data_IF_328427924211
#
_entry.id   IF_328427924211
#
_cell.length_a   1.000
_cell.length_b   1.000
_cell.length_c   1.000
_cell.angle_alpha   90.00
_cell.angle_beta   90.00
_cell.angle_gamma   90.00
#
_symmetry.space_group_name_H-M   'P 1'
#
loop_
_entity.id
_entity.type
_entity.pdbx_description
1 polymer ?
#
# COMPACT_ATOMS: atom_id res chain seq x y z
N UNK A 1 14.95 -3.50 -2.39
CA UNK A 1 14.79 -3.31 -0.60
C UNK A 1 14.38 -1.90 -1.54
N UNK A 2 13.64 -1.50 -0.49
CA UNK A 2 13.59 0.30 -0.28
C UNK A 2 14.51 0.61 0.98
N UNK A 3 15.17 1.45 -0.07
CA UNK A 3 16.32 2.14 1.26
C UNK A 3 16.07 3.80 1.27
N UNK A 4 15.85 4.34 2.64
CA UNK A 4 16.02 5.95 3.19
C UNK A 4 17.42 6.07 3.66
N UNK A 5 18.02 7.02 2.85
CA UNK A 5 19.19 7.94 3.35
C UNK A 5 18.87 9.53 3.07
N UNK A 6 18.89 9.90 3.99
CA UNK A 6 19.52 11.22 4.47
C UNK A 6 18.42 12.49 2.96
N UNK A 7 17.23 11.61 3.48
CA UNK A 7 16.04 12.55 2.70
C UNK A 7 15.03 11.80 1.86
N UNK A 8 16.41 11.03 1.00
CA UNK A 8 16.36 10.44 -0.65
C UNK A 8 15.49 9.03 -0.55
N UNK A 9 15.05 8.48 -1.25
CA UNK A 9 14.36 7.61 -1.40
C UNK A 9 14.84 6.60 -2.33
N UNK A 10 15.39 5.34 -2.13
CA UNK A 10 15.99 4.34 -3.84
C UNK A 10 14.96 3.42 -3.68
N UNK A 11 14.63 3.10 -4.76
CA UNK A 11 14.26 1.89 -5.39
C UNK A 11 15.41 0.91 -5.40
N UNK A 12 15.90 -0.20 -4.51
CA UNK A 12 17.24 -0.83 -5.18
C UNK A 12 17.13 -1.95 -5.42
N UNK A 13 17.74 -3.06 -6.10
CA UNK A 13 17.68 -4.07 -6.84
C UNK A 13 19.41 -4.60 -6.34
N UNK A 14 18.89 -6.04 -5.68
CA UNK A 14 20.20 -6.55 -5.11
C UNK A 14 19.84 -8.20 -6.08
N UNK A 15 21.23 -8.58 -6.29
CA UNK A 15 21.55 -10.03 -6.28
C UNK A 15 21.60 -10.55 -5.14
N UNK A 16 20.78 -11.53 -4.86
CA UNK A 16 20.49 -12.12 -3.12
C UNK A 16 21.65 -13.18 -2.97
N UNK A 17 22.36 -13.99 -4.48
CA UNK A 17 22.90 -15.18 -4.39
C UNK A 17 24.39 -14.55 -4.32
N UNK A 18 24.81 -13.37 -5.17
CA UNK A 18 25.96 -12.87 -4.95
C UNK A 18 26.08 -11.72 -4.08
N UNK A 19 25.02 -11.27 -3.34
CA UNK A 19 25.22 -10.01 -2.34
C UNK A 19 25.44 -8.55 -3.04
N UNK A 20 24.85 -8.71 -4.34
CA UNK A 20 25.55 -7.40 -4.81
C UNK A 20 23.95 -6.84 -5.34
N UNK A 21 24.40 -5.33 -5.28
CA UNK A 21 23.92 -4.05 -6.24
C UNK A 21 23.51 -4.37 -7.58
N UNK A 22 22.61 -4.86 -8.10
CA UNK A 22 22.12 -5.07 -9.92
C UNK A 22 21.73 -3.50 -10.06
N UNK A 23 20.88 -2.35 -9.50
CA UNK A 23 21.03 -1.59 -10.35
C UNK A 23 20.25 -0.52 -9.07
N UNK A 24 19.82 0.66 -9.10
CA UNK A 24 18.99 1.81 -8.10
C UNK A 24 19.05 2.96 -8.69
N UNK A 25 17.51 3.38 -8.82
CA UNK A 25 17.05 4.46 -8.85
C UNK A 25 16.21 5.43 -7.88
N UNK A 26 17.31 6.63 -7.74
CA UNK A 26 16.73 7.38 -7.00
C UNK A 26 15.40 8.11 -6.82
N UNK A 27 14.48 7.58 -6.11
CA UNK A 27 13.05 8.13 -6.59
C UNK A 27 12.42 8.76 -5.46
N UNK A 28 12.27 10.33 -5.79
CA UNK A 28 11.52 11.03 -4.84
C UNK A 28 10.35 9.82 -4.38
N UNK A 29 10.22 9.09 -4.18
CA UNK A 29 9.29 8.38 -3.07
C UNK A 29 8.97 9.72 -1.81
N UNK A 30 8.02 10.90 -2.49
CA UNK A 30 7.20 11.59 -1.49
C UNK A 30 8.41 12.59 -1.14
N UNK A 31 8.03 14.21 -1.22
CA UNK A 31 8.79 15.19 -0.37
C UNK A 31 8.09 14.61 1.41
N UNK A 32 8.88 13.59 2.08
CA UNK A 32 8.74 13.60 3.25
C UNK A 32 9.14 14.77 4.04
N UNK A 33 8.16 16.15 4.58
CA UNK A 33 8.48 16.92 5.43
C UNK A 33 9.07 16.39 6.99
N UNK A 34 10.21 15.81 6.36
CA UNK A 34 10.79 15.81 8.29
C UNK A 34 11.04 15.78 9.22
N UNK A 35 10.44 17.26 8.90
CA UNK A 35 10.50 18.53 10.36
C UNK A 35 9.38 18.19 11.03
N UNK A 36 8.38 17.44 10.51
CA UNK A 36 7.30 17.81 10.70
C UNK A 36 6.54 15.75 11.70
N UNK A 37 7.60 15.16 12.09
CA UNK A 37 7.54 13.90 12.24
C UNK A 37 8.08 13.19 13.20
N UNK A 38 8.29 13.25 14.79
CA UNK A 38 8.36 12.39 15.60
C UNK A 38 8.05 10.82 15.96
N UNK A 39 8.69 9.86 15.50
CA UNK A 39 8.23 8.44 15.19
C UNK A 39 6.77 7.78 13.97
N UNK A 40 6.82 8.21 13.17
CA UNK A 40 6.33 7.19 12.42
C UNK A 40 7.24 6.13 11.37
N UNK A 41 6.76 5.10 11.57
CA UNK A 41 7.21 3.78 10.54
C UNK A 41 6.89 3.97 9.50
N UNK A 42 7.06 4.69 8.38
CA UNK A 42 6.41 4.39 7.16
C UNK A 42 5.53 3.09 6.77
N UNK A 43 3.87 3.21 6.52
CA UNK A 43 3.27 1.68 6.12
C UNK A 43 3.52 1.47 5.50
N UNK A 44 4.36 1.35 4.46
CA UNK A 44 5.59 0.86 3.36
C UNK A 44 4.68 -0.55 2.82
N UNK A 45 3.49 -0.68 2.60
CA UNK A 45 3.37 -1.97 2.07
C UNK A 45 3.67 -1.95 0.34
N UNK A 46 4.37 -3.54 0.47
CA UNK A 46 5.15 -3.57 -1.20
C UNK A 46 4.90 -4.61 -1.16
N UNK A 47 4.22 -5.45 -2.55
CA UNK A 47 3.98 -6.51 -3.35
C UNK A 47 4.75 -6.26 -4.43
N UNK A 48 5.14 -7.54 -4.94
CA UNK A 48 5.79 -7.91 -6.02
C UNK A 48 5.17 -9.16 -7.25
N UNK A 49 4.08 -8.77 -8.18
CA UNK A 49 4.06 -9.78 -9.03
C UNK A 49 4.52 -9.50 -10.30
N UNK A 50 4.56 -10.64 -10.82
CA UNK A 50 5.59 -11.06 -12.42
C UNK A 50 6.46 -10.16 -12.20
N UNK A 51 6.98 -9.01 -13.22
CA UNK A 51 7.99 -8.10 -13.60
C UNK A 51 7.35 -7.00 -12.88
N UNK A 52 6.63 -6.42 -12.06
CA UNK A 52 6.13 -5.28 -11.37
C UNK A 52 6.05 -5.31 -9.77
N UNK A 53 7.09 -4.30 -9.40
CA UNK A 53 6.24 -3.86 -7.55
C UNK A 53 5.67 -2.70 -7.71
N UNK A 54 4.45 -3.22 -6.57
CA UNK A 54 2.95 -2.49 -6.52
C UNK A 54 4.03 -1.65 -4.84
N UNK A 55 3.50 -0.54 -4.47
CA UNK A 55 4.10 0.45 -3.55
C UNK A 55 2.49 1.20 -2.99
N UNK A 56 2.36 0.82 -2.01
CA UNK A 56 1.34 1.53 -1.41
C UNK A 56 2.23 3.16 -0.45
N UNK A 57 1.98 4.10 -1.01
CA UNK A 57 2.51 5.13 -0.24
C UNK A 57 1.27 6.45 0.43
N UNK A 58 2.36 7.07 1.33
CA UNK A 58 1.99 7.74 2.25
C UNK A 58 0.86 8.83 1.69
N UNK A 59 -0.21 9.63 2.46
CA UNK A 59 -0.68 10.82 2.06
C UNK A 59 0.07 11.95 3.12
N UNK A 60 0.01 13.51 1.75
CA UNK A 60 0.38 14.69 2.62
C UNK A 60 -0.93 15.18 3.32
N UNK A 61 -0.90 16.02 3.64
CA UNK A 61 -2.17 16.35 4.95
C UNK A 61 -3.33 16.62 3.90
N UNK A 62 -3.59 17.04 2.93
CA UNK A 62 -4.64 17.33 2.33
C UNK A 62 -4.89 16.86 0.66
N UNK A 63 -3.60 15.51 0.36
CA UNK A 63 -4.34 14.53 -0.72
C UNK A 63 -4.56 13.41 -0.24
N UNK A 64 -4.80 12.56 -1.57
CA UNK A 64 -5.75 11.01 -1.14
C UNK A 64 -3.78 9.93 -1.08
N UNK A 65 -4.17 8.94 -0.47
CA UNK A 65 -3.08 8.09 -0.86
C UNK A 65 -2.56 7.68 -2.29
N UNK A 66 -1.94 6.94 -2.41
CA UNK A 66 -1.74 7.13 -3.93
C UNK A 66 -0.69 5.37 -3.92
N UNK A 67 -0.88 4.65 -4.82
CA UNK A 67 -0.17 3.41 -5.06
C UNK A 67 0.36 3.46 -6.49
N UNK A 68 1.39 3.34 -6.39
CA UNK A 68 2.65 3.72 -7.57
C UNK A 68 2.85 1.79 -7.85
N UNK A 69 3.10 1.41 -9.17
CA UNK A 69 3.52 0.46 -9.99
C UNK A 69 4.89 0.40 -10.91
N UNK A 70 5.98 0.24 -10.33
CA UNK A 70 6.84 0.58 -11.03
C UNK A 70 7.37 -0.88 -11.53
N UNK A 71 7.38 -1.48 -13.26
CA UNK A 71 8.33 -1.96 -13.68
C UNK A 71 9.80 -2.28 -13.12
N UNK A 72 9.84 -3.85 -13.29
CA UNK A 72 11.36 -3.97 -11.98
C UNK A 72 12.25 -3.98 -13.08
N UNK A 73 12.38 -4.26 -14.75
CA UNK A 73 12.91 -4.52 -15.06
C UNK A 73 13.77 -3.26 -16.11
N UNK A 74 13.22 -2.42 -16.18
CA UNK A 74 13.06 -0.80 -16.49
C UNK A 74 13.00 0.42 -15.10
N UNK A 75 12.84 -0.21 -13.87
CA UNK A 75 13.17 0.85 -12.59
C UNK A 75 12.09 1.62 -12.99
N UNK A 76 11.50 1.57 -13.70
CA UNK A 76 10.23 3.19 -14.59
C UNK A 76 8.42 3.23 -13.71
N UNK A 77 8.37 3.96 -13.07
CA UNK A 77 6.75 4.23 -12.81
C UNK A 77 6.05 3.72 -14.03
N UNK A 78 5.34 2.73 -13.82
CA UNK A 78 4.42 2.31 -14.51
C UNK A 78 2.87 2.69 -15.06
N UNK A 79 2.75 3.06 -13.89
CA UNK A 79 1.75 3.67 -13.52
C UNK A 79 1.21 4.46 -11.67
N UNK A 80 0.32 5.12 -11.76
CA UNK A 80 -0.05 5.89 -10.37
C UNK A 80 -1.42 5.76 -10.24
N UNK A 81 -2.15 6.28 -9.44
CA UNK A 81 -3.52 6.23 -8.87
C UNK A 81 -3.55 6.61 -7.76
N UNK A 82 -4.76 6.99 -7.15
CA UNK A 82 -5.27 7.44 -6.03
C UNK A 82 -6.14 6.63 -5.69
N UNK A 83 -6.27 6.40 -4.31
CA UNK A 83 -7.18 5.90 -3.47
C UNK A 83 -7.79 6.23 -2.08
N UNK A 84 -8.85 6.37 -2.35
CA UNK A 84 -9.53 7.69 -1.16
C UNK A 84 -9.73 6.64 -0.14
N UNK A 85 -8.89 7.47 0.73
CA UNK A 85 -8.53 6.95 1.96
C UNK A 85 -7.81 8.22 3.09
N UNK A 86 -7.44 7.77 4.02
CA UNK A 86 -5.99 8.33 5.31
C UNK A 86 -4.93 8.03 5.20
N UNK A 87 -4.71 6.65 4.78
CA UNK A 87 -3.39 5.92 4.59
C UNK A 87 -3.50 4.64 4.09
N UNK A 88 -2.77 4.13 3.04
CA UNK A 88 -3.16 2.57 3.14
C UNK A 88 -2.37 1.85 3.87
N UNK A 89 -2.76 1.01 4.82
CA UNK A 89 -2.43 0.00 5.35
C UNK A 89 -1.87 -1.31 5.14
N UNK A 90 -2.86 -1.67 4.49
CA UNK A 90 -2.12 -2.97 4.01
C UNK A 90 -2.43 -3.38 1.93
N UNK A 91 -2.33 -3.87 1.45
CA UNK A 91 -2.12 -4.37 0.26
C UNK A 91 -1.85 -5.63 -0.24
N UNK A 92 -2.36 -6.50 -1.37
CA UNK A 92 -2.37 -7.69 -1.50
C UNK A 92 -2.79 -8.57 -2.92
N UNK A 93 -2.05 -8.82 -3.94
CA UNK A 93 -2.22 -8.86 -5.19
C UNK A 93 -2.56 -10.60 -5.31
N UNK A 94 -3.57 -10.61 -5.62
CA UNK A 94 -4.50 -12.03 -5.74
C UNK A 94 -4.49 -12.67 -7.20
N UNK A 95 -3.91 -13.44 -7.45
CA UNK A 95 -4.01 -14.52 -8.43
C UNK A 95 -3.47 -13.70 -9.82
N UNK A 96 -2.97 -12.38 -9.69
CA UNK A 96 -1.98 -11.52 -10.87
C UNK A 96 -3.74 -10.34 -11.13
N UNK A 97 -4.18 -10.63 -10.67
CA UNK A 97 -5.99 -10.35 -11.57
C UNK A 97 -6.49 -9.07 -10.23
N UNK A 98 -6.45 -8.94 -9.22
CA UNK A 98 -7.15 -8.66 -7.93
C UNK A 98 -6.69 -7.40 -6.81
N UNK A 99 -6.07 -6.31 -7.17
CA UNK A 99 -5.53 -6.00 -5.80
C UNK A 99 -6.49 -5.33 -4.95
N UNK A 100 -6.30 -5.82 -3.49
CA UNK A 100 -6.69 -5.64 -2.64
C UNK A 100 -5.91 -4.78 -1.34
N UNK A 101 -6.67 -3.56 -0.96
CA UNK A 101 -6.07 -2.50 -0.78
C UNK A 101 -6.74 -1.92 0.43
N UNK A 102 -6.29 -1.70 1.93
CA UNK A 102 -6.64 -1.79 3.29
C UNK A 102 -6.40 -0.42 3.49
N UNK A 103 -7.24 0.70 3.48
CA UNK A 103 -6.90 2.11 4.15
C UNK A 103 -7.43 2.00 5.85
N UNK A 104 -6.42 2.72 6.32
CA UNK A 104 -6.53 2.98 7.54
C UNK A 104 -7.34 4.54 7.81
N UNK A 105 -8.00 4.95 9.54
CA UNK A 105 -8.41 6.21 9.46
C UNK A 105 -6.93 6.85 9.86
N UNK A 106 -7.07 8.40 9.24
CA UNK A 106 -6.50 9.36 10.22
C UNK A 106 -6.76 9.43 11.55
N UNK A 107 -5.47 8.90 11.86
CA UNK A 107 -5.27 8.74 13.69
C UNK A 107 -4.10 9.26 14.37
N UNK A 108 -4.76 10.70 15.12
CA UNK A 108 -3.38 11.24 16.13
C UNK A 108 -2.51 11.25 15.34
N UNK A 109 -2.12 12.74 14.96
CA UNK A 109 -1.16 13.57 14.80
C UNK A 109 -1.08 14.30 16.48
N UNK A 110 -0.54 14.61 17.37
CA UNK A 110 -0.33 15.27 18.53
C UNK A 110 -1.44 15.45 19.49
N UNK A 111 -2.03 14.90 20.20
CA UNK A 111 -2.63 14.74 21.09
C UNK A 111 -4.08 15.27 20.94
N UNK A 112 -4.59 15.36 19.18
CA UNK A 112 -5.78 16.09 19.09
C UNK A 112 -6.50 15.05 18.40
N UNK A 113 -7.56 14.49 18.48
CA UNK A 113 -8.03 13.47 17.67
C UNK A 113 -8.19 13.97 16.15
N UNK A 114 -7.77 13.90 14.92
CA UNK A 114 -8.52 14.38 13.92
C UNK A 114 -9.74 13.68 13.44
N UNK A 115 -10.48 14.02 14.20
CA UNK A 115 -12.07 13.77 14.12
C UNK A 115 -12.75 13.88 12.47
N UNK A 116 -12.10 14.47 11.42
CA UNK A 116 -12.22 14.82 10.33
C UNK A 116 -12.03 13.61 9.04
N UNK A 117 -11.37 12.23 9.39
CA UNK A 117 -10.86 11.47 8.41
C UNK A 117 -12.16 10.68 8.58
N UNK A 118 -12.38 10.61 7.11
CA UNK A 118 -13.43 9.88 6.30
C UNK A 118 -13.37 8.10 6.95
N UNK A 119 -14.14 7.31 7.47
CA UNK A 119 -13.41 5.52 7.69
C UNK A 119 -13.03 5.14 7.03
N UNK A 120 -11.89 4.37 7.47
CA UNK A 120 -11.15 3.33 6.58
C UNK A 120 -11.68 2.46 6.07
N UNK A 121 -11.26 1.60 5.16
CA UNK A 121 -12.27 0.60 4.03
C UNK A 121 -11.29 0.02 3.19
N UNK A 122 -12.00 -0.98 2.80
CA UNK A 122 -10.89 -1.94 2.23
C UNK A 122 -11.64 -1.85 0.55
N UNK A 123 -10.89 -1.67 -0.85
CA UNK A 123 -10.57 -1.61 -1.99
C UNK A 123 -10.17 -2.76 -2.71
N UNK A 124 -11.06 -3.47 -3.90
CA UNK A 124 -10.61 -4.41 -4.70
C UNK A 124 -10.69 -3.66 -6.02
N UNK A 125 -9.57 -3.91 -6.50
CA UNK A 125 -9.20 -3.49 -7.88
C UNK A 125 -8.63 -4.51 -8.90
N UNK A 126 -9.06 -4.23 -10.14
CA UNK A 126 -9.09 -5.05 -11.28
C UNK A 126 -8.03 -4.64 -11.48
N UNK A 127 -6.95 -5.54 -11.95
CA UNK A 127 -5.53 -5.24 -12.61
C UNK A 127 -5.60 -5.32 -14.23
N UNK A 128 -6.40 -5.45 -14.47
CA UNK A 128 -6.22 -5.62 -16.13
C UNK A 128 -7.11 -4.27 -16.60
N UNK A 129 -8.81 -4.03 -16.02
CA UNK A 129 -9.19 -2.78 -16.65
C UNK A 129 -9.19 -1.61 -15.73
N UNK A 130 -7.97 -2.12 -14.86
CA UNK A 130 -7.70 -0.71 -13.77
C UNK A 130 -8.64 0.07 -13.39
N UNK A 131 -9.88 -0.18 -12.62
CA UNK A 131 -11.06 -0.26 -12.25
C UNK A 131 -10.99 -0.71 -10.71
N UNK A 132 -11.67 0.05 -10.25
CA UNK A 132 -11.80 0.17 -8.78
C UNK A 132 -12.94 -1.10 -8.81
N UNK A 133 -13.75 -2.54 -8.59
CA UNK A 133 -14.82 -2.70 -8.29
C UNK A 133 -15.49 -2.32 -7.32
N UNK A 134 -14.86 -2.47 -6.06
CA UNK A 134 -16.03 -2.40 -5.11
C UNK A 134 -15.60 -2.12 -3.94
N UNK A 135 -16.08 -1.08 -2.58
CA UNK A 135 -15.43 -0.50 -1.39
C UNK A 135 -16.13 -1.22 -0.31
N UNK A 136 -15.34 -1.59 0.46
CA UNK A 136 -16.06 -2.48 1.50
C UNK A 136 -15.78 -2.59 3.07
N UNK A 137 -16.36 -2.62 4.21
CA UNK A 137 -16.42 -1.71 5.37
C UNK A 137 -15.30 -2.24 6.12
N UNK A 138 -14.96 -2.60 5.33
CA UNK A 138 -13.00 -3.70 6.38
C UNK A 138 -11.94 -2.92 6.01
N UNK A 139 -11.34 -2.75 7.07
CA UNK A 139 -10.00 -1.95 6.90
C UNK A 139 -8.55 -2.83 7.36
N UNK A 140 -9.18 -4.22 7.80
CA UNK A 140 -7.60 -5.51 7.53
C UNK A 140 -8.25 -6.52 7.14
N UNK A 141 -7.35 -7.33 6.23
CA UNK A 141 -7.75 -9.03 5.89
C UNK A 141 -7.03 -9.67 5.76
N UNK A 142 -6.36 -10.98 6.45
CA UNK A 142 -5.76 -12.07 5.52
C UNK A 142 -6.06 -12.08 4.63
N UNK A 143 -5.62 -12.17 3.24
CA UNK A 143 -5.71 -12.70 2.24
C UNK A 143 -5.84 -13.89 1.98
N UNK A 144 -6.81 -14.36 0.50
CA UNK A 144 -7.28 -15.48 0.32
C UNK A 144 -5.82 -16.32 0.10
N UNK A 145 -5.79 -17.64 0.36
CA UNK A 145 -4.44 -18.27 -0.55
C UNK A 145 -4.68 -18.46 -1.79
N UNK A 146 -3.58 -19.25 -2.16
CA UNK A 146 -3.93 -19.13 -3.39
C UNK A 146 -5.00 -20.74 -3.94
N UNK A 147 -5.42 -21.31 -2.93
CA UNK A 147 -5.76 -22.77 -2.68
C UNK A 147 -7.43 -22.26 -2.43
N UNK A 148 -7.88 -21.08 -1.77
CA UNK A 148 -9.31 -20.74 -1.24
C UNK A 148 -9.51 -19.30 -1.55
N UNK A 149 -10.85 -19.23 -2.29
CA UNK A 149 -11.21 -17.98 -2.47
C UNK A 149 -12.07 -17.12 -0.92
N UNK A 150 -11.35 -17.82 0.33
CA UNK A 150 -12.01 -16.88 1.00
C UNK A 150 -10.83 -16.31 1.79
N UNK A 151 -11.38 -15.19 2.19
CA UNK A 151 -10.51 -13.77 3.14
C UNK A 151 -10.93 -13.64 4.68
N UNK A 152 -10.46 -13.71 5.33
CA UNK A 152 -10.80 -13.15 6.46
C UNK A 152 -10.37 -11.39 6.68
N UNK A 153 -11.63 -10.98 7.25
CA UNK A 153 -11.90 -9.85 6.83
C UNK A 153 -11.84 -8.89 8.45
N UNK A 154 -11.27 -7.92 8.76
CA UNK A 154 -11.61 -7.11 10.28
C UNK A 154 -11.98 -5.45 9.75
N UNK A 155 -13.22 -5.49 10.59
CA UNK A 155 -13.47 -4.09 10.70
C UNK A 155 -12.85 -3.56 12.39
N UNK A 156 -12.17 -2.68 12.19
CA UNK A 156 -11.50 -2.19 13.84
C UNK A 156 -12.30 -1.79 14.47
N UNK A 157 -13.94 -1.36 14.71
CA UNK A 157 -14.64 -0.89 14.93
C UNK A 157 -15.12 -1.92 16.11
N UNK A 158 -15.54 -3.17 15.68
CA UNK A 158 -16.52 -4.49 15.94
C UNK A 158 -14.61 -5.77 16.43
N UNK A 159 -13.75 -5.41 16.18
CA UNK A 159 -12.52 -6.03 16.61
C UNK A 159 -13.09 -7.46 16.08
N UNK A 160 -14.05 -8.42 15.34
CA UNK A 160 -14.33 -9.24 15.02
C UNK A 160 -13.87 -9.82 13.43
N UNK A 161 -13.29 -11.14 13.20
CA UNK A 161 -13.00 -11.06 11.75
C UNK A 161 -13.74 -12.06 11.28
N UNK A 162 -14.25 -11.24 10.79
CA UNK A 162 -15.52 -11.98 9.60
C UNK A 162 -14.28 -13.21 7.89
N UNK A 163 -15.16 -13.79 7.33
CA UNK A 163 -15.08 -14.75 6.33
C UNK A 163 -15.68 -13.52 5.39
N UNK A 164 -14.97 -13.55 4.13
CA UNK A 164 -15.65 -13.10 2.67
C UNK A 164 -15.18 -14.00 1.81
N UNK A 165 -16.21 -14.38 0.96
CA UNK A 165 -15.86 -15.27 -0.11
C UNK A 165 -16.36 -14.92 -1.02
N UNK A 166 -14.48 -14.87 -1.71
CA UNK A 166 -14.28 -14.17 -3.30
C UNK A 166 -14.83 -14.86 -4.39
N UNK A 167 -15.22 -14.69 -5.62
CA UNK A 167 -15.83 -15.59 -6.89
C UNK A 167 -14.85 -14.97 -8.15
#
# INVERSE_FOLDING_TARGET
VILSESGKTYLSLFDLAEGRLLAEVEKPILGMDYNNYLSYTPCSTLKVFGNHLVFGGEIYFNEFPFVTVYNLSELQEVERFAVKGSVILSLHIHMDDLMIIGTGRKGWLCKEKLWSGGQGCMYIRDMKTKNFLCKLPYIEFIPPNPFSNQMLVRDTRDGVWDLLNFW
#
